data_IF_850780246152
#
_entry.id   IF_850780246152
#
_cell.length_a   1.000
_cell.length_b   1.000
_cell.length_c   1.000
_cell.angle_alpha   90.00
_cell.angle_beta   90.00
_cell.angle_gamma   90.00
#
_symmetry.space_group_name_H-M   'P 1'
#
loop_
_entity.id
_entity.type
_entity.pdbx_description
1 polymer ?
#
# COMPACT_ATOMS: atom_id res chain seq x y z
N UNK A 1 -4.23 57.07 -11.80
CA UNK A 1 -5.25 56.01 -11.49
C UNK A 1 -4.85 54.51 -12.31
N UNK A 2 -3.44 54.23 -11.52
CA UNK A 2 -2.69 53.27 -12.47
C UNK A 2 -2.88 52.04 -12.14
N UNK A 3 -3.38 50.94 -13.13
CA UNK A 3 -3.76 49.99 -13.03
C UNK A 3 -2.78 48.76 -13.27
N UNK A 4 -1.07 48.89 -12.71
CA UNK A 4 -0.48 47.97 -12.98
C UNK A 4 0.06 47.51 -12.18
N UNK A 5 0.05 46.73 -10.91
CA UNK A 5 0.82 45.87 -10.24
C UNK A 5 -0.20 44.92 -9.59
N UNK A 6 -0.37 43.45 -10.27
CA UNK A 6 -0.52 42.68 -9.25
C UNK A 6 0.64 41.36 -9.88
N UNK A 7 1.87 41.14 -8.93
CA UNK A 7 3.04 40.88 -9.53
C UNK A 7 2.24 39.39 -9.26
N UNK A 8 2.49 38.36 -9.85
CA UNK A 8 1.74 37.11 -10.01
C UNK A 8 3.05 36.80 -8.31
N UNK A 9 1.96 35.72 -7.49
CA UNK A 9 2.47 35.63 -6.32
C UNK A 9 3.90 34.75 -6.50
N UNK A 10 5.24 34.56 -6.15
CA UNK A 10 6.15 33.89 -6.99
C UNK A 10 6.17 32.51 -7.30
N UNK A 11 6.48 31.79 -8.12
CA UNK A 11 6.70 30.44 -8.61
C UNK A 11 8.26 30.08 -8.14
N UNK A 12 8.72 30.69 -7.14
CA UNK A 12 10.02 30.61 -6.37
C UNK A 12 9.45 30.18 -4.82
N UNK A 13 9.70 29.16 -4.78
CA UNK A 13 10.82 27.98 -4.82
C UNK A 13 10.21 26.01 -5.39
N UNK A 14 10.48 25.92 -6.44
CA UNK A 14 10.42 24.62 -6.82
C UNK A 14 12.03 23.64 -7.16
N UNK A 15 12.60 24.44 -6.25
CA UNK A 15 14.36 23.72 -7.10
C UNK A 15 14.51 22.60 -5.74
N UNK A 16 13.77 21.90 -4.60
CA UNK A 16 14.25 21.16 -3.69
C UNK A 16 13.06 20.17 -4.58
N UNK A 17 13.98 18.91 -4.44
CA UNK A 17 12.85 17.68 -5.46
C UNK A 17 12.56 16.75 -3.66
N UNK A 18 10.85 16.75 -3.64
CA UNK A 18 10.65 16.11 -2.55
C UNK A 18 10.93 15.36 -2.40
N UNK A 19 11.36 14.69 -1.06
CA UNK A 19 11.89 13.47 -0.63
C UNK A 19 10.45 12.48 -0.27
N UNK A 20 10.13 11.37 -0.69
CA UNK A 20 9.13 10.43 -0.38
C UNK A 20 9.97 8.96 -0.03
N UNK A 21 9.26 8.89 1.17
CA UNK A 21 10.47 7.61 1.26
C UNK A 21 8.78 6.73 1.56
N UNK A 22 9.00 5.56 0.47
CA UNK A 22 8.55 4.62 -0.23
C UNK A 22 8.28 3.27 1.46
N UNK A 23 7.21 3.12 2.43
CA UNK A 23 7.68 2.48 3.30
C UNK A 23 7.18 0.83 2.62
N UNK A 24 7.63 -0.42 2.63
CA UNK A 24 7.67 -1.16 2.26
C UNK A 24 8.60 -2.87 2.23
N UNK A 25 8.35 -3.72 2.57
CA UNK A 25 8.91 -5.07 2.57
C UNK A 25 8.16 -5.76 1.21
N UNK A 26 8.72 -6.64 1.20
CA UNK A 26 8.57 -8.16 0.67
C UNK A 26 8.10 -8.02 -0.90
N UNK A 27 6.96 -8.37 -1.57
CA UNK A 27 6.47 -7.73 -2.32
C UNK A 27 5.68 -6.21 -2.55
N UNK A 28 6.03 -5.44 -1.53
CA UNK A 28 5.10 -4.11 -1.59
C UNK A 28 6.84 -3.37 -2.02
N UNK A 29 7.92 -3.52 -1.53
CA UNK A 29 9.23 -3.37 -2.04
C UNK A 29 9.55 -3.42 -2.90
N UNK A 30 9.37 -4.48 -3.90
CA UNK A 30 9.83 -4.89 -5.38
C UNK A 30 8.76 -3.86 -6.18
N UNK A 31 7.69 -3.69 -5.44
CA UNK A 31 6.82 -2.59 -6.36
C UNK A 31 6.87 -1.36 -6.80
N UNK A 32 7.54 -0.75 -5.38
CA UNK A 32 8.19 0.20 -5.33
C UNK A 32 9.42 0.43 -6.39
N UNK A 33 10.68 -0.67 -6.36
CA UNK A 33 11.16 -0.04 -6.83
C UNK A 33 11.44 -0.41 -8.45
N UNK A 34 9.99 -1.12 -9.18
CA UNK A 34 9.94 -1.08 -10.41
C UNK A 34 9.53 0.16 -10.41
N UNK A 35 8.60 0.98 -10.21
CA UNK A 35 8.19 2.47 -10.58
C UNK A 35 8.78 3.13 -10.07
N UNK A 36 9.77 3.31 -9.22
CA UNK A 36 11.03 4.51 -8.66
C UNK A 36 11.04 5.35 -9.71
N UNK A 37 11.67 4.71 -10.37
CA UNK A 37 12.21 5.35 -11.85
C UNK A 37 11.10 6.62 -12.42
N UNK A 38 10.02 5.79 -12.58
CA UNK A 38 8.97 7.29 -13.20
C UNK A 38 9.11 8.34 -12.03
N UNK A 39 9.68 8.45 -11.15
CA UNK A 39 9.73 9.66 -10.45
C UNK A 39 10.56 10.48 -10.13
N UNK A 40 11.81 10.23 -10.76
CA UNK A 40 13.34 10.17 -10.60
C UNK A 40 13.68 11.97 -11.41
N UNK A 41 12.82 12.60 -12.25
CA UNK A 41 12.57 14.12 -12.34
C UNK A 41 11.78 14.57 -11.34
N UNK A 42 10.69 13.80 -10.63
CA UNK A 42 9.85 14.80 -9.55
C UNK A 42 9.99 14.65 -7.98
N UNK A 43 10.64 13.89 -8.03
CA UNK A 43 10.84 13.80 -6.09
C UNK A 43 12.45 12.39 -5.86
N UNK A 44 12.43 12.82 -5.16
CA UNK A 44 13.63 11.95 -4.26
C UNK A 44 12.76 10.80 -3.77
N UNK A 45 12.96 9.67 -4.25
CA UNK A 45 12.10 8.43 -3.93
C UNK A 45 13.06 7.52 -3.01
N UNK A 46 13.13 7.19 -2.16
CA UNK A 46 13.57 6.09 -1.16
C UNK A 46 13.13 5.34 -0.56
N UNK A 47 13.18 4.08 -0.81
CA UNK A 47 12.70 2.85 -0.95
C UNK A 47 13.20 2.62 0.32
N UNK A 48 12.21 1.89 1.93
CA UNK A 48 12.98 1.84 2.77
C UNK A 48 12.24 0.33 3.30
N UNK A 49 13.02 -0.31 3.91
CA UNK A 49 12.33 -2.12 4.36
C UNK A 49 12.29 -1.98 5.53
N UNK A 50 11.40 -1.36 5.94
CA UNK A 50 10.95 -1.01 7.66
C UNK A 50 9.58 -0.96 7.22
N UNK A 51 8.89 -1.38 8.66
CA UNK A 51 7.62 -1.68 8.82
C UNK A 51 7.51 -1.12 10.70
N UNK A 52 5.74 -0.97 10.85
CA UNK A 52 5.50 -0.25 12.08
C UNK A 52 6.42 0.50 12.84
N UNK A 53 6.85 -0.19 14.33
CA UNK A 53 8.39 0.87 14.74
C UNK A 53 9.23 1.05 14.52
N UNK A 54 9.65 -0.04 13.30
CA UNK A 54 11.23 0.10 13.01
C UNK A 54 11.00 0.83 11.64
N UNK A 55 10.21 1.31 11.71
CA UNK A 55 9.62 2.68 10.14
C UNK A 55 9.71 4.31 11.16
N UNK A 56 9.21 3.81 12.21
CA UNK A 56 8.96 5.14 12.98
C UNK A 56 10.50 5.64 13.49
N UNK A 57 11.34 4.70 14.27
CA UNK A 57 12.82 4.63 14.05
C UNK A 57 13.60 5.49 13.43
N UNK A 58 13.19 4.88 11.97
CA UNK A 58 14.21 5.24 10.43
C UNK A 58 13.83 6.70 10.36
N UNK A 59 12.73 7.10 10.49
CA UNK A 59 12.33 8.16 10.35
C UNK A 59 12.84 9.21 11.79
N UNK A 60 12.66 8.89 12.74
CA UNK A 60 13.73 9.55 13.61
C UNK A 60 14.73 10.12 13.51
N UNK A 61 15.62 8.39 12.92
CA UNK A 61 17.03 8.62 12.95
C UNK A 61 17.37 9.25 11.82
N UNK A 62 16.60 9.63 10.78
CA UNK A 62 17.32 10.20 9.66
C UNK A 62 17.30 12.07 9.80
N UNK A 63 16.95 12.36 10.93
CA UNK A 63 17.01 14.29 10.93
C UNK A 63 16.95 15.05 9.98
N UNK A 64 17.55 15.77 9.88
CA UNK A 64 17.48 16.71 8.67
C UNK A 64 16.91 15.96 7.13
N UNK A 65 17.15 14.64 7.03
CA UNK A 65 17.59 13.57 5.71
C UNK A 65 15.79 12.89 6.19
N UNK A 66 15.39 13.14 6.87
CA UNK A 66 13.69 12.88 7.16
C UNK A 66 12.98 13.07 5.70
N UNK A 67 11.73 12.35 5.38
CA UNK A 67 11.45 12.76 4.06
C UNK A 67 10.14 13.85 4.40
N UNK A 68 9.42 14.58 3.28
CA UNK A 68 8.50 15.06 3.27
C UNK A 68 7.32 14.85 3.68
N UNK A 69 7.26 13.20 2.99
CA UNK A 69 6.44 12.57 2.65
C UNK A 69 6.32 11.06 2.69
N UNK A 70 5.13 10.19 3.21
CA UNK A 70 5.67 8.82 3.39
C UNK A 70 4.54 8.41 2.30
N UNK A 71 4.92 7.36 1.58
CA UNK A 71 3.96 6.05 0.90
C UNK A 71 4.20 4.79 1.63
N UNK A 72 2.81 3.99 2.28
CA UNK A 72 2.93 3.21 2.95
C UNK A 72 1.66 2.30 2.42
N UNK A 73 1.69 1.03 2.94
CA UNK A 73 0.24 0.10 2.44
C UNK A 73 -0.43 -0.74 3.66
N UNK A 74 -1.69 -1.00 3.36
CA UNK A 74 -2.30 -1.82 4.56
C UNK A 74 -2.30 -1.72 5.55
N UNK A 75 -2.05 -2.53 6.86
CA UNK A 75 -1.76 -2.33 8.20
C UNK A 75 -0.91 -1.39 8.59
N UNK A 76 0.43 -1.49 8.28
CA UNK A 76 1.56 -0.65 7.89
C UNK A 76 1.53 0.40 7.90
N UNK A 77 0.64 0.92 6.83
CA UNK A 77 0.16 2.56 6.31
C UNK A 77 -0.33 2.66 7.39
N UNK A 78 -1.88 2.02 7.76
CA UNK A 78 -2.57 2.59 9.26
C UNK A 78 -1.76 2.69 9.80
N UNK A 79 -1.05 2.31 10.62
CA UNK A 79 0.09 2.16 12.06
C UNK A 79 0.52 3.56 11.79
N UNK A 80 1.30 3.90 10.61
CA UNK A 80 2.53 5.07 10.48
C UNK A 80 1.64 6.09 10.31
N UNK A 81 0.10 5.78 9.55
CA UNK A 81 -0.86 7.26 9.58
C UNK A 81 -1.38 7.92 10.87
N UNK A 82 -1.27 6.99 11.81
CA UNK A 82 -1.84 7.89 13.23
C UNK A 82 -0.83 8.28 14.24
N UNK A 83 0.63 7.99 13.62
CA UNK A 83 1.79 7.68 14.60
C UNK A 83 2.70 8.66 14.08
N UNK A 84 2.96 8.53 12.76
CA UNK A 84 4.46 9.17 12.01
C UNK A 84 3.87 10.98 12.11
N UNK A 85 5.12 11.53 12.27
CA UNK A 85 5.14 13.05 12.18
C UNK A 85 5.21 13.63 11.24
N UNK A 86 4.67 13.36 10.14
CA UNK A 86 5.06 13.22 8.72
C UNK A 86 3.82 12.72 7.76
N UNK A 87 3.48 13.82 6.57
CA UNK A 87 2.05 12.97 5.65
C UNK A 87 2.51 11.48 5.55
N UNK A 88 1.32 10.59 5.77
CA UNK A 88 1.49 9.37 5.56
C UNK A 88 -0.21 9.14 4.22
N UNK A 89 0.36 8.62 3.04
CA UNK A 89 0.05 8.17 1.98
C UNK A 89 -0.31 6.84 1.67
N UNK A 90 -1.62 6.57 2.09
CA UNK A 90 -1.64 4.98 2.56
C UNK A 90 -2.20 3.98 1.09
N UNK A 91 -1.78 3.47 0.63
CA UNK A 91 -1.62 2.81 -1.10
C UNK A 91 -3.11 2.41 -0.31
N UNK A 92 -4.44 2.56 -0.79
CA UNK A 92 -4.98 1.66 -1.20
C UNK A 92 -5.94 0.75 -2.16
N UNK A 93 -5.94 -0.78 -2.58
CA UNK A 93 -6.32 -1.00 -3.70
C UNK A 93 -7.71 -0.97 -4.06
N UNK A 94 -7.90 -0.90 -5.45
CA UNK A 94 -9.18 -0.64 -5.82
C UNK A 94 -9.90 -2.10 -6.23
N UNK A 95 -11.02 -2.03 -6.90
CA UNK A 95 -12.02 -2.63 -7.53
C UNK A 95 -11.17 -3.38 -8.80
N UNK A 96 -10.46 -2.94 -9.75
CA UNK A 96 -9.82 -3.44 -10.34
C UNK A 96 -8.54 -4.30 -9.60
N UNK A 97 -8.22 -4.20 -8.80
CA UNK A 97 -6.71 -4.56 -8.05
C UNK A 97 -7.36 -6.13 -7.46
N UNK A 98 -8.75 -6.04 -7.07
CA UNK A 98 -9.22 -7.13 -6.46
C UNK A 98 -9.65 -8.01 -7.42
N UNK A 99 -10.00 -7.65 -8.74
CA UNK A 99 -10.53 -8.52 -9.90
C UNK A 99 -8.87 -9.00 -10.44
N UNK A 100 -8.16 -8.50 -10.85
CA UNK A 100 -6.90 -8.85 -11.47
C UNK A 100 -6.64 -9.57 -10.74
N UNK A 101 -5.96 -9.49 -8.95
CA UNK A 101 -5.98 -10.78 -8.39
C UNK A 101 -6.38 -11.88 -8.02
N UNK A 102 -8.17 -11.75 -7.98
CA UNK A 102 -8.71 -13.25 -8.07
C UNK A 102 -8.44 -13.87 -9.19
N UNK A 103 -8.48 -13.61 -10.51
CA UNK A 103 -8.21 -13.63 -11.87
C UNK A 103 -6.84 -14.33 -11.81
N UNK A 104 -6.28 -13.60 -11.05
CA UNK A 104 -4.57 -14.61 -10.97
C UNK A 104 -4.93 -15.42 -9.97
N UNK A 105 -5.37 -15.80 -8.95
CA UNK A 105 -5.30 -16.95 -8.08
C UNK A 105 -5.87 -17.47 -8.58
N UNK A 106 -7.13 -17.62 -9.54
CA UNK A 106 -7.90 -18.49 -9.85
C UNK A 106 -7.10 -19.68 -10.97
N UNK A 107 -6.54 -19.05 -11.78
CA UNK A 107 -5.58 -19.80 -12.59
C UNK A 107 -4.53 -21.44 -11.57
N UNK A 108 -4.68 -21.42 -10.45
CA UNK A 108 -4.07 -22.30 -9.90
C UNK A 108 -4.93 -22.50 -7.94
N UNK A 109 -5.86 -21.89 -8.54
CA UNK A 109 -6.19 -22.35 -7.19
C UNK A 109 -8.04 -22.34 -7.55
N UNK A 110 -8.64 -23.47 -6.72
CA UNK A 110 -10.28 -23.28 -6.94
C UNK A 110 -10.63 -22.64 -5.71
N UNK A 111 -10.22 -23.31 -4.52
CA UNK A 111 -10.46 -22.24 -2.86
C UNK A 111 -9.35 -21.04 -2.55
N UNK A 112 -10.24 -19.84 -2.95
CA UNK A 112 -9.80 -18.67 -2.56
C UNK A 112 -9.91 -17.87 -1.48
N UNK A 113 -9.18 -17.40 -0.65
CA UNK A 113 -9.84 -16.40 0.06
C UNK A 113 -9.27 -15.02 0.04
N UNK A 114 -10.05 -13.86 -0.16
CA UNK A 114 -9.68 -12.19 -0.06
C UNK A 114 -9.36 -12.10 1.28
N UNK A 115 -8.42 -11.71 1.90
CA UNK A 115 -7.86 -11.85 2.98
C UNK A 115 -7.49 -9.93 3.77
N UNK A 116 -8.28 -9.22 4.15
CA UNK A 116 -7.68 -7.75 4.22
C UNK A 116 -7.23 -7.20 5.29
N UNK A 117 -6.45 -6.28 5.17
CA UNK A 117 -6.27 -5.68 6.88
C UNK A 117 -7.50 -4.68 7.04
N UNK A 118 -8.62 -4.84 8.08
CA UNK A 118 -9.74 -4.26 7.94
C UNK A 118 -10.69 -4.60 7.11
N UNK A 119 -12.45 -3.97 7.10
CA UNK A 119 -13.28 -4.69 6.78
C UNK A 119 -12.61 -4.26 4.94
N UNK A 120 -13.49 -5.90 4.17
CA UNK A 120 -13.08 -5.73 2.51
C UNK A 120 -14.79 -4.58 2.32
N UNK A 121 -14.61 -3.79 1.52
CA UNK A 121 -15.60 -2.96 1.03
C UNK A 121 -16.93 -3.84 0.55
N UNK A 122 -17.99 -3.02 1.56
CA UNK A 122 -19.37 -4.37 0.88
C UNK A 122 -19.32 -4.00 -0.67
N UNK A 123 -19.39 -3.20 -1.37
CA UNK A 123 -19.39 -3.06 -2.63
C UNK A 123 -18.59 -4.68 -3.39
N UNK A 124 -16.99 -4.90 -3.00
CA UNK A 124 -16.55 -6.15 -3.13
C UNK A 124 -17.19 -7.22 -3.39
N UNK A 125 -18.10 -7.36 -2.14
CA UNK A 125 -18.66 -8.68 -1.50
C UNK A 125 -20.01 -8.72 -2.29
N UNK A 126 -20.37 -7.40 -2.43
CA UNK A 126 -21.83 -7.48 -3.07
C UNK A 126 -21.34 -8.68 -5.30
N UNK A 127 -20.90 -7.77 -5.16
CA UNK A 127 -20.02 -8.20 -6.69
C UNK A 127 -19.13 -10.19 -6.64
N UNK A 128 -18.61 -10.15 -5.38
CA UNK A 128 -18.46 -11.41 -5.23
C UNK A 128 -20.09 -12.72 -5.72
N UNK A 129 -20.74 -11.76 -4.77
CA UNK A 129 -21.78 -12.29 -4.68
C UNK A 129 -22.99 -12.89 -5.72
N UNK A 130 -23.08 -11.67 -6.34
CA UNK A 130 -23.85 -11.67 -7.80
C UNK A 130 -23.45 -12.32 -8.77
N UNK A 131 -22.05 -12.62 -8.70
CA UNK A 131 -21.59 -13.04 -10.29
C UNK A 131 -21.60 -14.73 -9.75
N UNK A 132 -21.86 -15.26 -8.40
CA UNK A 132 -21.50 -16.68 -7.76
C UNK A 132 -19.98 -17.22 -8.07
N UNK A 133 -19.03 -15.91 -7.46
CA UNK A 133 -17.61 -16.02 -7.17
C UNK A 133 -17.66 -17.17 -5.95
N UNK A 134 -17.30 -18.17 -5.95
CA UNK A 134 -16.75 -18.64 -4.72
C UNK A 134 -15.43 -18.51 -4.16
N UNK A 135 -15.10 -17.26 -3.40
CA UNK A 135 -14.30 -16.49 -2.31
C UNK A 135 -14.64 -16.45 -0.95
N UNK A 136 -13.92 -16.55 -0.34
CA UNK A 136 -13.82 -16.81 1.02
C UNK A 136 -13.32 -15.06 1.28
N UNK A 137 -14.15 -14.52 2.39
CA UNK A 137 -13.53 -13.04 2.97
C UNK A 137 -13.08 -12.95 4.32
N UNK A 138 -11.99 -12.87 4.62
CA UNK A 138 -11.52 -12.48 6.23
C UNK A 138 -10.60 -11.23 6.53
N UNK A 139 -10.50 -10.90 7.79
CA UNK A 139 -10.08 -9.45 8.07
C UNK A 139 -9.44 -10.23 9.16
N UNK A 140 -8.34 -8.63 9.36
CA UNK A 140 -7.14 -8.80 10.53
C UNK A 140 -7.17 -7.38 10.99
N UNK A 141 -6.99 -7.08 11.90
CA UNK A 141 -6.40 -5.90 12.71
C UNK A 141 -5.08 -6.00 13.26
N UNK A 142 -4.36 -7.11 13.62
CA UNK A 142 -3.22 -7.67 14.17
C UNK A 142 -2.23 -8.08 13.55
N UNK A 143 -0.92 -8.22 13.84
CA UNK A 143 -0.17 -9.06 12.97
C UNK A 143 -0.34 -10.86 13.83
N UNK A 144 -0.57 -10.78 14.67
CA UNK A 144 -1.09 -12.12 15.74
C UNK A 144 -2.73 -12.79 14.95
N UNK A 145 -3.78 -11.88 14.55
CA UNK A 145 -4.51 -12.70 14.17
C UNK A 145 -4.30 -12.60 12.76
N UNK A 146 -3.32 -11.68 12.16
CA UNK A 146 -3.09 -12.17 10.55
C UNK A 146 -2.70 -13.53 10.58
N UNK A 147 -1.94 -14.12 11.20
CA UNK A 147 -1.24 -15.17 11.75
C UNK A 147 -2.58 -16.59 11.84
N UNK A 148 -2.65 -16.43 12.92
CA UNK A 148 -4.23 -17.14 13.46
C UNK A 148 -5.28 -17.05 12.05
N UNK A 149 -5.32 -15.78 11.44
CA UNK A 149 -6.36 -16.29 10.09
C UNK A 149 -5.77 -17.11 8.90
N UNK A 150 -4.39 -17.03 9.07
CA UNK A 150 -3.97 -17.97 8.06
C UNK A 150 -3.84 -19.57 8.08
N UNK A 151 -3.44 -19.15 9.32
CA UNK A 151 -3.67 -20.65 9.70
C UNK A 151 -5.39 -21.67 9.49
N UNK A 152 -6.02 -20.55 10.48
CA UNK A 152 -7.46 -21.57 10.40
C UNK A 152 -7.99 -21.18 8.36
N UNK A 153 -7.59 -20.81 7.47
CA UNK A 153 -7.89 -20.32 6.38
C UNK A 153 -7.06 -21.74 5.61
N UNK A 154 -5.76 -21.93 6.15
CA UNK A 154 -5.40 -23.54 5.63
C UNK A 154 -6.03 -24.42 5.86
N UNK A 155 -6.26 -25.08 7.83
CA UNK A 155 -6.90 -25.78 8.41
C UNK A 155 -8.13 -25.75 7.57
N UNK A 156 -9.11 -24.85 7.09
CA UNK A 156 -10.26 -25.27 6.07
C UNK A 156 -10.42 -25.85 4.75
N UNK A 157 -8.87 -25.62 4.57
CA UNK A 157 -8.10 -25.95 3.25
C UNK A 157 -8.61 -24.86 2.29
N UNK A 158 -8.25 -23.72 2.31
CA UNK A 158 -8.10 -22.70 1.08
C UNK A 158 -6.57 -22.80 0.78
N UNK A 159 -6.60 -22.90 -0.30
CA UNK A 159 -5.50 -23.41 -1.04
C UNK A 159 -4.68 -22.10 -1.53
N UNK A 160 -5.25 -20.66 -1.65
CA UNK A 160 -4.42 -19.70 -2.22
C UNK A 160 -5.53 -18.53 -1.18
N UNK A 161 -4.48 -17.56 -0.51
CA UNK A 161 -4.91 -16.22 -0.19
C UNK A 161 -4.27 -15.17 -0.96
N UNK A 162 -5.48 -14.05 -1.36
CA UNK A 162 -5.40 -13.08 -2.20
C UNK A 162 -5.82 -11.50 -1.02
N UNK A 163 -4.13 -10.98 -0.78
CA UNK A 163 -4.16 -10.14 0.14
C UNK A 163 -2.98 -9.05 0.26
N UNK A 164 -2.62 -8.38 1.22
CA UNK A 164 -1.33 -7.17 1.21
C UNK A 164 -0.52 -8.40 2.10
N UNK A 165 0.80 -7.40 1.78
CA UNK A 165 1.95 -8.41 2.44
C UNK A 165 2.01 -9.28 3.29
N UNK A 166 1.67 -8.41 4.68
CA UNK A 166 1.35 -9.79 5.61
C UNK A 166 1.43 -11.56 5.53
N UNK A 167 0.01 -10.95 4.79
CA UNK A 167 -0.78 -12.33 4.80
C UNK A 167 -0.53 -12.99 3.83
N UNK A 168 0.19 -12.53 2.78
CA UNK A 168 0.60 -13.57 1.35
C UNK A 168 1.97 -13.63 1.73
N UNK A 169 2.62 -13.40 2.60
CA UNK A 169 3.85 -13.89 3.55
C UNK A 169 3.83 -14.96 4.30
N UNK A 170 2.78 -14.42 5.35
CA UNK A 170 2.39 -15.73 6.35
C UNK A 170 1.99 -16.82 5.23
N UNK A 171 1.10 -16.97 4.48
CA UNK A 171 0.71 -17.78 3.27
C UNK A 171 1.30 -18.51 2.85
N UNK A 172 2.67 -17.87 2.11
CA UNK A 172 3.47 -18.30 1.79
C UNK A 172 4.54 -19.73 2.85
N UNK A 173 4.75 -19.10 3.82
CA UNK A 173 5.28 -19.34 4.61
C UNK A 173 4.61 -20.46 5.15
N UNK A 174 3.44 -20.82 5.58
CA UNK A 174 2.64 -21.60 5.17
C UNK A 174 2.14 -22.64 4.11
N UNK A 175 2.92 -23.09 3.35
CA UNK A 175 2.79 -23.27 2.13
C UNK A 175 1.49 -23.24 0.96
N UNK A 176 0.81 -22.80 1.49
CA UNK A 176 -0.73 -21.94 0.61
C UNK A 176 -0.14 -21.23 -0.42
N UNK A 177 -0.66 -21.11 -1.73
CA UNK A 177 -0.62 -20.16 -2.31
C UNK A 177 -1.14 -18.89 -2.19
N UNK A 178 -0.25 -17.72 -2.50
CA UNK A 178 -0.19 -16.05 -1.85
C UNK A 178 0.08 -15.15 -3.39
N UNK A 179 -1.43 -14.16 -3.47
CA UNK A 179 -0.99 -13.21 -4.76
C UNK A 179 -1.00 -11.90 -3.99
N UNK A 180 -0.26 -10.92 -4.59
CA UNK A 180 -0.20 -9.95 -4.32
C UNK A 180 -1.67 -9.02 -4.75
N UNK A 181 -1.96 -8.24 -3.58
CA UNK A 181 -3.63 -7.61 -3.83
C UNK A 181 -3.03 -6.38 -4.49
N UNK A 182 -2.04 -5.87 -4.40
CA UNK A 182 -1.94 -3.94 -4.92
C UNK A 182 -1.28 -4.61 -6.42
N UNK A 183 -1.12 -3.45 -7.05
CA UNK A 183 -1.31 -2.84 -8.73
C UNK A 183 -0.19 -2.30 -8.83
N UNK A 184 0.46 -2.19 -9.81
CA UNK A 184 1.74 -0.72 -10.25
C UNK A 184 0.42 0.25 -10.16
N UNK A 185 -0.75 -0.21 -10.72
CA UNK A 185 -1.24 1.65 -10.88
C UNK A 185 -1.61 1.77 -9.59
N UNK A 186 -2.10 1.18 -8.63
CA UNK A 186 -2.72 1.88 -7.12
C UNK A 186 -1.54 2.15 -6.72
N UNK A 187 0.12 1.55 -6.54
CA UNK A 187 0.97 2.21 -6.21
C UNK A 187 1.32 3.53 -6.90
N UNK A 188 1.07 3.46 -7.91
CA UNK A 188 1.83 4.82 -8.86
C UNK A 188 1.22 5.75 -8.11
N UNK A 189 -0.37 5.63 -8.01
CA UNK A 189 -1.38 6.61 -7.83
C UNK A 189 -0.90 7.08 -6.22
N UNK A 190 -1.04 6.11 -5.46
CA UNK A 190 -0.53 6.81 -4.16
C UNK A 190 0.71 7.55 -4.13
N UNK A 191 1.86 7.23 -5.46
CA UNK A 191 3.18 8.34 -5.22
C UNK A 191 2.78 9.14 -5.85
N UNK A 192 1.80 9.31 -7.05
CA UNK A 192 1.25 10.72 -7.30
C UNK A 192 0.87 11.43 -6.23
N UNK A 193 -0.24 11.16 -5.57
CA UNK A 193 -0.89 11.82 -4.14
C UNK A 193 0.06 12.13 -3.58
N UNK A 194 1.37 11.67 -3.05
CA UNK A 194 2.25 11.79 -2.30
C UNK A 194 3.24 13.29 -2.67
N UNK A 195 3.55 13.19 -3.89
CA UNK A 195 4.21 14.40 -4.23
C UNK A 195 2.78 15.45 -4.50
N UNK A 196 1.81 15.53 -4.85
CA UNK A 196 1.27 16.34 -4.80
C UNK A 196 0.60 16.75 -3.09
N UNK A 197 0.48 15.76 -2.15
CA UNK A 197 1.18 16.53 -0.91
C UNK A 197 2.44 17.27 -0.42
N UNK A 198 3.12 16.35 -0.76
CA UNK A 198 4.98 17.38 -0.35
C UNK A 198 4.65 18.87 -1.10
N UNK A 199 4.08 18.92 -2.03
CA UNK A 199 3.88 20.08 -2.89
C UNK A 199 2.96 20.97 -1.78
N UNK A 200 2.19 20.59 -1.19
CA UNK A 200 0.96 21.37 -0.76
C UNK A 200 1.10 22.21 0.87
N UNK A 201 2.60 21.05 1.29
CA UNK A 201 2.99 22.11 2.82
C UNK A 201 4.10 21.94 2.69
#
# INVERSE_FOLDING_TARGET
>A
MDLSSIKPVGAADRTVRPRIWAMGISRLRDLFREIAGEFDERADVRIVSRAYEDALSAIAEAGAARPDVIVAAGSNGGFLKTRAQVPVVVVSPTGFDVMQALARARRDATRIALVSAGETPPEVRRFVAAYGLDVQFASYQSAQEAEACVHDLRDRGIETIVGPGLVTDLAASAGMGAVFLYSHTSVRKAVDTALEVAYAT
#
